data_IF_189296062126
#
_entry.id   IF_189296062126
#
_cell.length_a   1.000
_cell.length_b   1.000
_cell.length_c   1.000
_cell.angle_alpha   90.00
_cell.angle_beta   90.00
_cell.angle_gamma   90.00
#
_symmetry.space_group_name_H-M   'P 1'
#
loop_
_entity.id
_entity.type
_entity.pdbx_description
1 polymer ?
#
# COMPACT_ATOMS: atom_id res chain seq x y z
N UNK A 1 -18.91 -9.45 9.17
CA UNK A 1 -18.39 -8.58 9.47
C UNK A 1 -18.55 -7.58 8.19
N UNK A 2 -18.94 -6.12 8.27
CA UNK A 2 -19.40 -4.99 7.31
C UNK A 2 -17.78 -4.74 7.20
N UNK A 3 -17.34 -4.46 6.01
CA UNK A 3 -16.28 -3.61 5.36
C UNK A 3 -16.58 -2.36 4.80
N UNK A 4 -15.50 -1.50 5.46
CA UNK A 4 -16.29 0.08 5.42
C UNK A 4 -14.90 0.34 3.78
N UNK A 5 -15.41 1.51 3.39
CA UNK A 5 -14.93 2.08 2.49
C UNK A 5 -12.99 2.84 2.92
N UNK A 6 -12.24 2.31 2.37
CA UNK A 6 -10.84 2.53 3.07
C UNK A 6 -10.11 3.87 1.92
N UNK A 7 -10.94 4.34 0.65
CA UNK A 7 -10.55 5.24 -0.03
C UNK A 7 -10.14 6.49 -0.16
N UNK A 8 -10.97 6.79 1.15
CA UNK A 8 -11.33 8.29 1.63
C UNK A 8 -9.76 8.40 2.66
N UNK A 9 -9.40 7.25 3.11
CA UNK A 9 -8.22 7.50 4.19
C UNK A 9 -7.37 8.11 3.51
N UNK A 10 -7.00 7.57 2.67
CA UNK A 10 -5.73 7.85 1.31
C UNK A 10 -6.06 9.51 0.80
N UNK A 11 -7.17 9.57 0.88
CA UNK A 11 -7.58 11.17 -0.19
C UNK A 11 -7.28 11.90 1.48
N UNK A 12 -7.64 11.93 2.11
CA UNK A 12 -7.47 12.15 4.03
C UNK A 12 -5.96 12.40 3.93
N UNK A 13 -5.68 11.66 3.95
CA UNK A 13 -3.92 11.18 4.51
C UNK A 13 -3.07 11.85 3.40
N UNK A 14 -3.45 12.19 1.78
CA UNK A 14 -1.80 12.29 1.01
C UNK A 14 -2.48 14.13 0.19
N UNK A 15 -3.60 13.75 -0.05
CA UNK A 15 -4.05 15.31 -0.58
C UNK A 15 -4.22 16.77 0.09
N UNK A 16 -4.28 16.64 1.32
CA UNK A 16 -4.08 17.97 1.95
C UNK A 16 -2.18 18.29 1.98
N UNK A 17 -1.38 17.51 2.29
CA UNK A 17 0.01 17.75 2.34
C UNK A 17 0.29 17.83 0.78
N UNK A 18 0.16 17.26 -0.86
CA UNK A 18 0.60 17.37 -1.80
C UNK A 18 -0.21 18.93 -2.30
N UNK A 19 -1.11 19.43 -1.23
CA UNK A 19 -2.25 20.64 -1.71
C UNK A 19 -1.18 22.11 -0.90
N UNK A 20 -0.64 21.76 0.16
CA UNK A 20 0.52 22.48 1.12
C UNK A 20 1.17 22.66 0.15
N UNK A 21 2.19 21.67 -0.38
CA UNK A 21 3.52 21.51 -0.83
C UNK A 21 3.24 22.79 -2.39
N UNK A 22 1.83 22.07 -3.27
CA UNK A 22 1.72 22.90 -4.57
C UNK A 22 1.24 24.39 -4.03
N UNK A 23 0.96 24.87 -3.35
CA UNK A 23 0.66 26.03 -3.56
C UNK A 23 1.81 26.75 -2.32
N UNK A 24 3.09 26.54 -1.58
CA UNK A 24 4.25 26.61 -1.54
C UNK A 24 4.61 27.10 -2.52
N UNK A 25 5.31 25.97 -3.27
CA UNK A 25 5.73 25.79 -4.82
C UNK A 25 5.13 27.32 -5.53
N UNK A 26 4.53 27.27 -5.91
CA UNK A 26 3.50 28.72 -6.54
C UNK A 26 3.69 29.96 -6.28
N UNK A 27 4.13 29.64 -4.79
CA UNK A 27 4.25 31.05 -3.97
C UNK A 27 5.71 31.74 -3.83
N UNK A 28 6.12 30.34 -4.37
CA UNK A 28 8.00 30.55 -4.35
C UNK A 28 8.00 30.77 -6.09
N UNK A 29 7.44 30.59 -6.48
CA UNK A 29 7.58 30.89 -7.82
C UNK A 29 7.20 32.27 -8.46
N UNK A 30 6.68 32.73 -7.58
CA UNK A 30 5.20 34.15 -8.35
C UNK A 30 6.44 34.75 -9.20
N UNK A 31 7.28 35.22 -8.73
CA UNK A 31 7.90 36.17 -9.89
C UNK A 31 8.89 35.48 -10.97
N UNK A 32 8.59 34.21 -10.85
CA UNK A 32 9.48 33.87 -12.11
C UNK A 32 8.12 33.04 -13.08
N UNK A 33 7.50 33.71 -13.95
CA UNK A 33 6.64 33.08 -14.79
C UNK A 33 6.18 32.03 -15.85
N UNK A 34 7.54 31.57 -15.95
CA UNK A 34 7.80 30.41 -16.91
C UNK A 34 7.88 29.06 -16.08
N UNK A 35 8.41 29.15 -14.69
CA UNK A 35 8.16 28.07 -13.72
C UNK A 35 7.14 28.35 -12.92
N UNK A 36 6.14 29.20 -12.66
CA UNK A 36 5.17 29.26 -12.05
C UNK A 36 4.19 28.35 -12.64
N UNK A 37 4.25 28.90 -14.01
CA UNK A 37 2.92 27.97 -14.94
C UNK A 37 3.49 26.27 -15.39
N UNK A 38 4.35 26.30 -15.18
CA UNK A 38 5.04 25.10 -15.22
C UNK A 38 4.57 23.97 -14.16
N UNK A 39 4.49 24.30 -13.00
CA UNK A 39 4.45 24.17 -11.44
C UNK A 39 2.49 24.46 -11.54
N UNK A 40 1.85 25.21 -11.66
CA UNK A 40 0.72 25.24 -11.65
C UNK A 40 0.28 24.04 -12.79
N UNK A 41 0.32 23.87 -13.77
CA UNK A 41 0.38 22.83 -14.91
C UNK A 41 0.59 21.47 -14.16
N UNK A 42 1.65 21.18 -14.00
CA UNK A 42 2.13 19.72 -13.41
C UNK A 42 1.24 19.62 -11.81
N UNK A 43 1.26 20.50 -11.04
CA UNK A 43 -0.10 20.52 -9.58
C UNK A 43 -1.06 20.12 -10.12
N UNK A 44 -1.62 20.98 -11.15
CA UNK A 44 -3.28 20.56 -11.79
C UNK A 44 -3.23 19.06 -11.79
N UNK A 45 -2.00 18.76 -13.06
CA UNK A 45 -2.35 17.08 -13.48
C UNK A 45 -2.17 15.94 -12.30
N UNK A 46 -0.95 16.27 -11.25
CA UNK A 46 -0.78 15.49 -10.55
C UNK A 46 -2.12 15.21 -9.41
N UNK A 47 -2.66 16.85 -8.81
CA UNK A 47 -4.17 16.24 -8.17
C UNK A 47 -4.89 15.60 -8.69
N UNK A 48 -5.33 16.12 -10.17
CA UNK A 48 -6.00 15.48 -10.65
C UNK A 48 -5.64 13.48 -11.03
N UNK A 49 -4.71 12.97 -11.35
CA UNK A 49 -4.11 11.69 -11.24
C UNK A 49 -4.41 11.26 -9.93
N UNK A 50 -3.89 11.67 -8.88
CA UNK A 50 -4.04 11.47 -7.39
C UNK A 50 -6.03 10.87 -6.83
N UNK A 51 -6.51 12.40 -7.40
CA UNK A 51 -8.47 11.81 -6.75
C UNK A 51 -8.58 10.89 -8.03
N UNK A 52 -8.24 10.75 -9.59
CA UNK A 52 -8.59 9.80 -10.11
C UNK A 52 -8.62 8.20 -10.01
N UNK A 53 -6.82 8.17 -9.41
CA UNK A 53 -6.64 6.91 -8.62
C UNK A 53 -7.22 6.19 -7.41
N UNK A 54 -7.51 7.11 -6.50
CA UNK A 54 -8.18 7.13 -4.94
C UNK A 54 -9.95 7.06 -4.91
N UNK A 55 -10.03 7.41 -5.83
CA UNK A 55 -11.75 7.12 -6.71
C UNK A 55 -12.01 5.25 -7.02
N UNK A 56 -11.46 4.53 -7.24
CA UNK A 56 -11.33 3.46 -7.72
C UNK A 56 -9.92 2.84 -7.56
N UNK A 57 -10.09 2.00 -5.96
CA UNK A 57 -9.17 1.26 -5.99
C UNK A 57 -9.40 -0.04 -5.95
N UNK A 58 -8.75 -1.63 -6.27
CA UNK A 58 -7.29 -1.26 -7.43
C UNK A 58 -7.64 -0.99 -8.84
N UNK A 59 -8.66 -0.81 -9.05
CA UNK A 59 -9.26 -0.35 -10.75
C UNK A 59 -10.95 -0.15 -10.27
N UNK A 60 -12.05 0.48 -11.34
CA UNK A 60 -12.99 0.07 -11.70
C UNK A 60 -13.39 -1.01 -11.99
N UNK A 61 -14.95 -1.55 -11.53
CA UNK A 61 -15.33 -2.72 -12.07
C UNK A 61 -15.75 -2.54 -13.53
N UNK A 62 -16.24 -1.35 -14.03
CA UNK A 62 -16.03 -1.80 -15.87
C UNK A 62 -14.81 -2.15 -16.53
N UNK A 63 -13.45 -2.11 -15.86
CA UNK A 63 -12.15 -2.74 -16.78
C UNK A 63 -12.32 -4.15 -16.70
N UNK A 64 -12.77 -4.91 -15.63
CA UNK A 64 -13.22 -6.69 -15.26
C UNK A 64 -14.08 -7.07 -16.43
N UNK A 65 -13.72 -7.62 -17.46
CA UNK A 65 -14.88 -8.13 -18.82
C UNK A 65 -15.70 -9.04 -18.55
N UNK A 66 -14.84 -10.38 -17.52
CA UNK A 66 -15.44 -11.60 -17.48
C UNK A 66 -16.13 -11.80 -16.01
N UNK A 67 -16.60 -11.38 -15.26
CA UNK A 67 -16.81 -11.21 -14.40
C UNK A 67 -18.37 -12.54 -13.58
N UNK A 68 -17.92 -13.64 -12.97
CA UNK A 68 -18.76 -14.43 -12.72
C UNK A 68 -19.14 -14.63 -11.04
N UNK A 69 -20.29 -15.07 -10.65
CA UNK A 69 -20.70 -14.88 -9.17
C UNK A 69 -20.63 -16.29 -8.18
N UNK A 70 -19.45 -16.23 -7.42
CA UNK A 70 -19.36 -17.33 -6.59
C UNK A 70 -19.73 -17.61 -5.48
N UNK A 71 -20.17 -18.68 -4.95
CA UNK A 71 -20.36 -18.61 -3.17
C UNK A 71 -19.40 -19.47 -2.42
N UNK A 72 -18.00 -18.97 -2.38
CA UNK A 72 -17.14 -19.98 -1.16
C UNK A 72 -17.68 -19.62 -0.22
N UNK A 73 -17.57 -21.25 0.44
CA UNK A 73 -18.13 -22.04 1.64
C UNK A 73 -16.97 -21.22 2.42
N UNK A 74 -16.40 -19.82 3.29
CA UNK A 74 -15.53 -19.68 3.88
C UNK A 74 -15.90 -20.01 4.98
N UNK A 75 -15.29 -20.00 6.27
CA UNK A 75 -15.40 -20.12 8.20
C UNK A 75 -15.63 -19.04 8.27
N UNK A 76 -15.42 -17.88 7.86
CA UNK A 76 -15.90 -16.24 8.29
C UNK A 76 -16.91 -15.61 7.21
N UNK A 77 -17.91 -15.25 7.78
CA UNK A 77 -19.18 -14.43 6.96
C UNK A 77 -18.92 -13.36 7.08
N UNK A 78 -18.33 -13.09 5.56
CA UNK A 78 -17.84 -11.56 5.58
C UNK A 78 -19.48 -10.52 4.42
N UNK A 79 -19.78 -9.43 4.75
CA UNK A 79 -20.46 -8.75 4.02
C UNK A 79 -20.12 -8.67 2.58
N UNK A 80 -19.73 -9.39 1.60
CA UNK A 80 -19.19 -9.07 0.42
C UNK A 80 -19.85 -9.97 -0.79
N UNK A 81 -19.21 -9.69 -2.01
CA UNK A 81 -20.14 -10.61 -3.16
C UNK A 81 -18.57 -10.97 -3.48
N UNK A 82 -18.30 -12.24 -3.71
CA UNK A 82 -17.42 -12.84 -4.30
C UNK A 82 -17.92 -13.64 -6.10
N UNK A 83 -16.81 -12.63 -6.95
CA UNK A 83 -16.54 -12.71 -8.51
C UNK A 83 -15.20 -13.94 -9.12
N UNK A 84 -15.04 -14.52 -10.07
CA UNK A 84 -14.09 -15.14 -10.02
C UNK A 84 -13.83 -14.16 -11.70
N UNK A 85 -12.41 -13.82 -12.40
CA UNK A 85 -12.20 -13.18 -13.52
C UNK A 85 -11.20 -13.78 -13.81
N UNK A 86 -11.02 -13.74 -15.21
CA UNK A 86 -9.81 -14.55 -16.31
C UNK A 86 -8.71 -12.81 -15.95
N UNK A 87 -9.13 -11.87 -16.37
CA UNK A 87 -8.40 -10.64 -16.07
C UNK A 87 -7.03 -10.58 -15.62
N UNK A 88 -7.26 -11.46 -14.50
CA UNK A 88 -6.22 -11.82 -13.00
C UNK A 88 -5.07 -12.81 -13.90
N UNK A 89 -5.25 -13.39 -14.70
CA UNK A 89 -4.65 -14.44 -16.08
C UNK A 89 -3.44 -13.25 -17.06
N UNK A 90 -3.92 -12.06 -17.54
CA UNK A 90 -3.34 -11.81 -18.80
C UNK A 90 -1.79 -11.29 -18.19
N UNK A 91 -1.13 -11.44 -17.43
CA UNK A 91 0.25 -10.91 -16.98
C UNK A 91 0.81 -12.33 -15.84
N UNK A 92 1.42 -13.21 -16.41
CA UNK A 92 2.26 -14.56 -15.56
C UNK A 92 3.37 -14.22 -14.62
N UNK A 93 3.90 -12.71 -14.85
CA UNK A 93 4.38 -12.03 -13.95
C UNK A 93 4.47 -11.71 -12.77
N UNK A 94 2.54 -11.31 -12.68
CA UNK A 94 2.14 -11.31 -11.44
C UNK A 94 0.94 -11.37 -11.13
N UNK A 95 1.15 -12.71 -10.17
CA UNK A 95 0.34 -13.50 -9.70
C UNK A 95 -0.50 -12.92 -8.48
N UNK A 96 -1.85 -11.87 -9.16
CA UNK A 96 -2.89 -11.76 -8.64
C UNK A 96 -4.06 -12.74 -8.16
N UNK A 97 -3.97 -13.00 -6.61
CA UNK A 97 -4.78 -13.80 -6.35
C UNK A 97 -6.27 -13.74 -5.99
N UNK A 98 -6.42 -12.09 -5.39
CA UNK A 98 -7.26 -11.94 -4.92
C UNK A 98 -7.70 -10.30 -4.74
N UNK A 99 -8.23 -9.36 -5.18
CA UNK A 99 -8.64 -8.34 -5.24
C UNK A 99 -9.94 -7.55 -4.70
N UNK A 100 -9.92 -6.65 -3.85
CA UNK A 100 -11.27 -6.13 -3.24
C UNK A 100 -11.67 -5.03 -4.31
N UNK A 101 -12.70 -4.79 -4.64
CA UNK A 101 -12.99 -3.51 -5.60
C UNK A 101 -13.46 -2.92 -4.80
N UNK A 102 -12.87 -1.40 -3.96
CA UNK A 102 -13.61 -0.67 -3.31
C UNK A 102 -13.35 1.05 -3.77
N UNK A 103 -14.64 1.28 -4.60
CA UNK A 103 -15.26 2.77 -5.03
C UNK A 103 -15.03 3.67 -3.79
N UNK A 104 -14.80 4.72 -4.18
CA UNK A 104 -15.34 5.93 -3.23
C UNK A 104 -16.67 5.93 -2.74
N UNK A 105 -17.45 5.77 -3.26
CA UNK A 105 -18.80 6.21 -3.25
C UNK A 105 -19.44 4.62 -3.56
N UNK A 106 -19.80 4.01 -2.51
CA UNK A 106 -21.06 2.51 -2.30
C UNK A 106 -22.32 3.14 -2.19
N UNK A 107 -23.13 2.43 -3.40
CA UNK A 107 -24.69 3.48 -3.14
C UNK A 107 -24.89 2.85 -2.01
N UNK A 108 -25.81 3.05 -1.48
CA UNK A 108 -26.24 2.28 -0.18
C UNK A 108 -27.21 1.15 -0.61
N UNK A 109 -26.81 0.38 0.43
CA UNK A 109 -27.07 -1.25 0.23
C UNK A 109 -26.13 -2.10 -0.50
N UNK A 110 -25.04 -1.15 -1.25
CA UNK A 110 -24.12 -1.65 -2.05
C UNK A 110 -23.44 -2.69 -1.00
N UNK A 111 -22.63 -4.14 -1.41
CA UNK A 111 -21.49 -4.62 -0.95
C UNK A 111 -20.35 -4.43 -1.86
N UNK A 112 -19.26 -4.55 -1.37
CA UNK A 112 -18.08 -4.69 -1.82
C UNK A 112 -17.55 -6.11 -2.39
N UNK A 113 -16.91 -5.82 -3.48
CA UNK A 113 -16.82 -6.98 -4.52
C UNK A 113 -15.52 -7.36 -4.33
N UNK A 114 -15.24 -9.00 -4.63
CA UNK A 114 -14.02 -9.44 -3.95
C UNK A 114 -14.16 -10.21 -5.64
N UNK A 115 -12.92 -10.10 -5.72
CA UNK A 115 -12.46 -10.64 -7.36
C UNK A 115 -11.29 -11.78 -7.07
N UNK A 116 -11.44 -13.14 -7.56
CA UNK A 116 -10.47 -13.92 -7.10
C UNK A 116 -10.54 -14.62 -8.65
N UNK A 117 -8.95 -14.75 -8.88
CA UNK A 117 -8.53 -15.46 -9.83
C UNK A 117 -9.19 -16.82 -10.28
N UNK A 118 -9.77 -16.60 -11.07
CA UNK A 118 -10.04 -18.25 -12.14
C UNK A 118 -8.71 -19.13 -11.99
N UNK A 119 -8.15 -19.29 -12.43
CA UNK A 119 -7.20 -20.17 -12.60
C UNK A 119 -6.07 -20.93 -11.57
N UNK A 120 -6.45 -19.48 -10.25
CA UNK A 120 -5.91 -20.27 -9.30
C UNK A 120 -7.24 -20.92 -8.27
N UNK A 121 -8.43 -20.67 -8.45
CA UNK A 121 -9.82 -21.52 -8.49
C UNK A 121 -9.51 -23.10 -8.70
N UNK A 122 -9.38 -23.23 -9.93
CA UNK A 122 -8.69 -24.81 -10.85
C UNK A 122 -7.37 -25.28 -10.51
N UNK A 123 -6.72 -24.77 -10.08
CA UNK A 123 -5.60 -25.37 -9.75
C UNK A 123 -4.85 -24.96 -8.71
N UNK A 124 -5.56 -25.02 -7.77
CA UNK A 124 -5.42 -25.03 -6.04
C UNK A 124 -6.31 -25.66 -4.87
N UNK A 125 -5.63 -25.67 -4.10
CA UNK A 125 -5.94 -26.80 -2.36
C UNK A 125 -7.11 -25.53 -2.49
N UNK A 126 -8.53 -26.20 -1.83
CA UNK A 126 -9.96 -24.76 -1.30
C UNK A 126 -8.79 -24.60 0.12
N UNK A 127 -8.71 -24.73 1.29
CA UNK A 127 -7.70 -24.17 2.31
C UNK A 127 -6.74 -23.07 1.63
N UNK A 128 -5.93 -23.18 0.28
CA UNK A 128 -4.86 -22.00 0.10
C UNK A 128 -6.04 -20.96 -0.30
N UNK A 129 -7.10 -21.25 -1.42
CA UNK A 129 -7.87 -20.22 -1.39
C UNK A 129 -8.71 -19.52 -0.77
N UNK A 130 -9.64 -20.26 0.54
CA UNK A 130 -10.01 -19.91 1.53
C UNK A 130 -8.93 -18.78 2.98
N UNK A 131 -7.75 -19.06 2.69
CA UNK A 131 -7.18 -18.69 3.51
C UNK A 131 -6.29 -17.48 2.61
N UNK A 132 -6.11 -17.25 1.36
CA UNK A 132 -5.92 -16.23 0.22
C UNK A 132 -6.67 -15.04 0.34
N UNK A 133 -8.45 -15.52 0.67
CA UNK A 133 -9.41 -14.48 0.33
C UNK A 133 -9.83 -13.70 2.18
N UNK A 134 -9.58 -14.91 3.07
CA UNK A 134 -9.79 -14.26 4.21
C UNK A 134 -8.84 -13.19 4.98
N UNK A 135 -7.09 -13.63 4.26
CA UNK A 135 -6.24 -12.64 4.00
C UNK A 135 -6.41 -11.31 3.42
N UNK A 136 -6.97 -10.86 2.81
CA UNK A 136 -6.76 -10.28 2.00
C UNK A 136 -8.22 -9.06 2.35
N UNK A 137 -9.41 -9.64 2.70
CA UNK A 137 -10.58 -8.64 3.53
C UNK A 137 -10.25 -8.67 4.85
N UNK A 138 -9.21 -9.32 5.17
CA UNK A 138 -8.49 -8.78 6.78
C UNK A 138 -7.85 -7.59 6.69
N UNK A 139 -6.77 -7.73 5.73
CA UNK A 139 -6.56 -6.48 5.22
C UNK A 139 -6.86 -5.25 4.82
N UNK A 140 -7.72 -5.52 3.99
CA UNK A 140 -8.25 -4.69 3.96
C UNK A 140 -9.35 -3.82 5.23
N UNK A 141 -9.68 -4.67 5.66
CA UNK A 141 -10.91 -4.37 7.13
C UNK A 141 -9.80 -3.66 8.32
N UNK A 142 -8.73 -4.25 8.38
CA UNK A 142 -7.92 -3.97 8.92
C UNK A 142 -7.31 -2.09 8.94
N UNK A 143 -7.30 -1.81 7.44
CA UNK A 143 -6.40 -0.75 6.76
C UNK A 143 -5.44 -0.99 6.46
N UNK A 144 -4.99 -2.43 7.03
CA UNK A 144 -3.27 -2.53 6.70
C UNK A 144 -2.34 -1.61 5.56
N UNK A 145 -3.11 -1.80 4.60
CA UNK A 145 -2.09 -1.09 3.40
C UNK A 145 -2.42 0.60 3.16
N UNK A 146 -3.74 0.77 4.12
CA UNK A 146 -3.70 2.67 4.28
C UNK A 146 -2.63 2.53 5.06
N UNK A 147 -2.32 1.77 6.10
CA UNK A 147 -1.40 2.55 7.40
C UNK A 147 0.32 2.35 6.56
N UNK A 148 -0.04 1.41 6.02
CA UNK A 148 1.73 1.00 5.45
C UNK A 148 1.63 2.04 4.22
N UNK A 149 1.34 2.32 3.42
CA UNK A 149 0.96 3.15 2.68
C UNK A 149 1.37 4.69 3.02
N UNK A 150 0.59 5.37 4.11
CA UNK A 150 0.87 6.86 4.85
C UNK A 150 1.86 6.76 5.69
N UNK A 151 2.25 5.75 6.37
CA UNK A 151 3.74 5.50 7.32
C UNK A 151 4.56 5.88 7.04
N UNK A 152 4.90 5.53 5.49
CA UNK A 152 5.67 5.51 4.50
C UNK A 152 5.97 7.49 3.88
N UNK A 153 4.99 7.41 3.47
CA UNK A 153 4.64 8.74 2.56
C UNK A 153 4.54 9.49 3.10
N UNK A 154 3.51 9.85 4.38
CA UNK A 154 3.61 10.94 5.10
C UNK A 154 4.50 12.08 5.70
N UNK A 155 5.52 11.72 6.47
CA UNK A 155 6.96 12.44 6.47
C UNK A 155 7.49 12.16 5.90
N UNK A 156 7.58 11.90 4.99
CA UNK A 156 8.13 12.40 3.58
C UNK A 156 7.82 13.84 3.40
N UNK A 157 6.52 13.70 2.92
CA UNK A 157 5.62 14.55 2.49
C UNK A 157 5.85 16.16 3.91
N UNK A 158 5.86 15.67 5.02
CA UNK A 158 5.96 16.81 6.46
C UNK A 158 7.47 17.44 5.48
N UNK A 159 8.31 16.60 5.29
CA UNK A 159 9.76 17.21 5.52
C UNK A 159 9.66 18.35 4.16
N UNK A 160 9.33 17.74 2.92
CA UNK A 160 9.09 18.90 2.22
C UNK A 160 8.69 20.07 2.36
N UNK A 161 7.14 19.65 3.08
CA UNK A 161 6.28 21.31 3.28
C UNK A 161 7.31 21.68 4.38
N UNK A 162 8.14 21.48 5.19
CA UNK A 162 9.28 22.22 6.35
C UNK A 162 10.16 22.52 5.82
N UNK A 163 10.21 22.47 4.31
CA UNK A 163 11.76 22.57 3.59
C UNK A 163 10.98 23.77 2.58
N UNK A 164 9.85 23.71 1.95
CA UNK A 164 9.48 24.84 1.24
C UNK A 164 8.84 26.11 2.09
N UNK A 165 8.18 25.49 3.22
CA UNK A 165 8.15 26.79 4.26
C UNK A 165 9.08 27.33 5.29
N UNK A 166 10.46 27.15 4.91
CA UNK A 166 11.62 27.54 5.40
C UNK A 166 12.13 28.14 4.17
N UNK A 167 11.88 28.08 2.97
CA UNK A 167 12.71 28.71 1.78
C UNK A 167 11.95 30.31 1.88
N UNK A 168 9.98 29.65 1.93
CA UNK A 168 9.49 31.10 1.81
C UNK A 168 9.73 31.85 2.84
N UNK A 169 9.67 31.94 3.86
CA UNK A 169 10.32 32.64 5.13
C UNK A 169 11.76 33.17 4.82
N UNK A 170 12.34 32.83 4.23
CA UNK A 170 14.05 32.94 3.72
C UNK A 170 15.06 32.83 5.04
N UNK A 171 14.67 31.80 5.75
CA UNK A 171 15.33 31.24 6.32
C UNK A 171 16.64 30.70 6.18
N UNK A 172 17.47 31.72 6.41
CA UNK A 172 19.12 31.35 5.86
C UNK A 172 20.03 30.68 7.02
N UNK A 173 19.87 29.76 6.68
CA UNK A 173 20.76 28.68 7.80
C UNK A 173 22.38 28.96 8.30
N UNK A 174 22.75 30.24 6.34
CA UNK A 174 24.23 29.96 6.96
C UNK A 174 24.28 30.87 8.48
N UNK A 175 23.51 31.98 8.48
CA UNK A 175 23.14 32.68 9.72
C UNK A 175 23.31 32.45 11.08
N UNK A 176 22.67 30.81 11.25
CA UNK A 176 22.68 30.21 12.42
C UNK A 176 23.63 28.91 12.63
N UNK A 177 24.09 28.00 11.61
CA UNK A 177 24.96 27.21 11.19
C UNK A 177 26.50 27.54 10.52
N UNK A 178 27.62 26.91 11.23
CA UNK A 178 28.92 27.00 10.27
C UNK A 178 28.40 25.92 8.94
N UNK A 179 29.40 26.77 7.75
CA UNK A 179 29.30 26.57 6.77
C UNK A 179 30.10 24.02 6.49
N UNK A 180 30.56 23.92 7.71
CA UNK A 180 30.77 22.78 7.40
C UNK A 180 29.74 21.83 7.86
N UNK A 181 28.62 22.05 8.56
CA UNK A 181 27.64 21.36 9.32
C UNK A 181 26.42 21.66 7.90
N UNK A 182 26.73 22.50 7.59
CA UNK A 182 25.58 22.67 6.27
C UNK A 182 25.67 22.13 5.28
N UNK A 183 27.11 21.99 4.61
CA UNK A 183 27.69 21.14 3.30
C UNK A 183 27.69 19.88 3.81
N UNK A 184 28.44 19.58 4.99
CA UNK A 184 28.45 17.90 5.29
C UNK A 184 27.77 17.18 6.02
N UNK A 185 27.25 18.20 7.04
CA UNK A 185 26.55 17.03 8.35
C UNK A 185 25.46 16.88 7.89
N UNK A 186 24.48 17.88 7.50
CA UNK A 186 23.24 17.95 7.03
C UNK A 186 23.01 16.98 6.29
N UNK A 187 23.27 17.04 5.04
CA UNK A 187 23.17 16.05 3.95
C UNK A 187 23.48 14.58 4.46
N UNK A 188 24.01 14.36 4.71
CA UNK A 188 24.62 12.94 5.28
C UNK A 188 23.49 12.85 6.48
N UNK A 189 23.30 13.18 7.30
CA UNK A 189 22.43 13.21 8.34
C UNK A 189 21.12 12.90 7.52
N UNK A 190 20.52 13.79 6.65
CA UNK A 190 19.44 13.34 6.11
C UNK A 190 19.20 12.12 5.23
N UNK A 191 20.35 11.77 4.80
CA UNK A 191 20.28 10.16 3.93
C UNK A 191 20.26 9.49 5.40
N UNK A 192 21.22 9.30 6.32
CA UNK A 192 20.88 8.37 7.99
C UNK A 192 19.25 8.22 7.97
N UNK A 193 18.97 9.90 8.24
CA UNK A 193 17.32 9.25 8.63
C UNK A 193 16.15 8.80 7.59
N UNK A 194 16.68 8.77 6.58
CA UNK A 194 16.28 8.52 5.48
C UNK A 194 15.96 6.74 4.96
N UNK A 195 17.06 6.28 5.03
CA UNK A 195 17.70 5.02 5.65
C UNK A 195 17.01 4.28 6.83
N UNK A 196 16.83 5.10 7.86
CA UNK A 196 16.26 4.37 9.09
C UNK A 196 14.84 4.62 8.81
N UNK A 197 14.29 5.55 7.94
CA UNK A 197 13.10 5.49 8.14
C UNK A 197 12.36 4.61 7.05
N UNK A 198 12.69 4.24 6.44
CA UNK A 198 12.85 3.10 5.50
C UNK A 198 12.96 1.82 5.78
N UNK A 199 13.51 1.71 7.01
CA UNK A 199 14.43 0.50 7.57
C UNK A 199 12.90 0.17 9.14
N UNK A 200 12.79 1.76 9.35
CA UNK A 200 11.76 0.89 10.25
C UNK A 200 10.13 0.96 9.95
N UNK A 201 10.33 1.69 8.73
CA UNK A 201 8.92 1.63 7.49
C UNK A 201 8.65 -0.36 7.18
N UNK A 202 9.73 -0.65 7.04
CA UNK A 202 9.89 -2.59 6.28
C UNK A 202 9.55 -3.23 7.43
N UNK A 203 9.97 -2.64 9.15
CA UNK A 203 9.71 -3.68 9.99
C UNK A 203 8.50 -3.65 10.66
N UNK A 204 7.21 -2.32 10.02
CA UNK A 204 6.64 -1.87 10.26
C UNK A 204 5.56 -2.50 9.04
N UNK A 205 5.83 -3.16 8.37
CA UNK A 205 5.40 -3.72 7.37
C UNK A 205 5.22 -5.17 7.62
N UNK A 206 6.31 -5.71 8.00
CA UNK A 206 6.16 -7.22 8.71
C UNK A 206 5.55 -7.41 10.10
N UNK A 207 5.52 -6.47 10.61
CA UNK A 207 4.00 -6.49 12.11
C UNK A 207 2.84 -6.26 11.32
N UNK A 208 2.48 -5.89 10.27
CA UNK A 208 1.29 -5.80 9.89
C UNK A 208 0.79 -7.19 9.36
N UNK A 209 2.09 -7.60 8.39
CA UNK A 209 1.69 -8.76 7.78
C UNK A 209 1.65 -9.99 8.81
N UNK A 210 2.22 -10.33 10.40
CA UNK A 210 2.17 -10.92 11.25
C UNK A 210 1.06 -10.87 12.29
N UNK A 211 0.44 -10.00 12.40
CA UNK A 211 -0.95 -10.02 12.55
C UNK A 211 -1.96 -10.33 11.94
N UNK A 212 -2.00 -10.27 10.66
CA UNK A 212 -3.03 -11.13 9.81
C UNK A 212 -2.80 -12.77 9.46
N UNK A 213 -1.15 -13.26 9.79
CA UNK A 213 -1.02 -14.08 9.87
C UNK A 213 -1.96 -14.98 11.39
N UNK A 214 -1.10 -14.07 12.31
CA UNK A 214 -2.10 -14.63 13.68
C UNK A 214 -3.68 -14.59 13.40
N UNK A 215 -4.18 -13.61 12.68
CA UNK A 215 -5.57 -13.87 12.91
C UNK A 215 -6.41 -14.87 11.84
N UNK A 216 -5.66 -15.02 10.86
CA UNK A 216 -5.44 -16.85 9.84
C UNK A 216 -5.58 -17.77 11.04
N UNK A 217 -4.69 -17.74 11.86
CA UNK A 217 -4.40 -18.96 12.54
C UNK A 217 -5.64 -19.39 13.94
N UNK A 218 -6.39 -18.42 14.39
CA UNK A 218 -7.44 -17.97 14.83
C UNK A 218 -9.00 -19.19 13.75
N UNK A 219 -8.85 -19.28 12.51
CA UNK A 219 -9.85 -20.15 11.92
C UNK A 219 -9.33 -21.20 11.03
N UNK A 220 -8.05 -21.07 11.08
CA UNK A 220 -7.23 -22.27 10.07
C UNK A 220 -6.24 -22.88 10.59
N UNK A 221 -5.88 -24.05 10.28
CA UNK A 221 -4.74 -24.90 10.82
C UNK A 221 -3.46 -24.23 10.83
N UNK A 222 -2.58 -24.22 11.36
CA UNK A 222 -1.45 -23.35 11.55
C UNK A 222 -0.28 -24.29 10.18
N UNK A 223 -0.54 -25.22 10.11
CA UNK A 223 0.32 -25.68 8.46
C UNK A 223 -0.48 -25.38 7.40
N UNK A 224 -1.45 -24.95 7.21
CA UNK A 224 -1.72 -24.04 6.06
C UNK A 224 -2.04 -23.11 6.04
N UNK A 225 -1.14 -22.31 7.29
CA UNK A 225 -1.18 -21.14 7.20
C UNK A 225 0.57 -20.82 7.06
N UNK A 226 1.32 -22.03 7.26
CA UNK A 226 2.80 -22.14 6.99
C UNK A 226 2.90 -22.05 5.66
N UNK A 227 2.33 -23.10 5.23
CA UNK A 227 1.95 -23.34 3.79
C UNK A 227 1.91 -22.95 2.53
N UNK A 228 0.66 -21.53 3.13
CA UNK A 228 0.82 -20.69 2.12
C UNK A 228 1.83 -19.56 2.52
N UNK A 229 2.31 -19.24 3.56
CA UNK A 229 2.88 -18.36 3.46
C UNK A 229 4.59 -18.81 2.60
N UNK A 230 4.89 -19.40 2.45
CA UNK A 230 6.42 -20.35 2.00
C UNK A 230 5.28 -20.45 0.43
N UNK A 231 4.15 -20.65 0.17
CA UNK A 231 3.91 -20.62 -1.16
C UNK A 231 4.14 -19.16 -2.02
N UNK A 232 3.07 -17.95 -1.15
CA UNK A 232 3.72 -16.42 -1.75
C UNK A 232 5.07 -16.36 -1.85
N UNK A 233 5.71 -16.95 -0.93
CA UNK A 233 6.86 -16.20 -0.83
C UNK A 233 8.15 -16.85 -1.82
N UNK A 234 7.66 -18.49 -2.46
CA UNK A 234 8.02 -18.86 -4.05
C UNK A 234 8.05 -18.22 -5.08
N UNK A 235 6.46 -17.47 -4.81
CA UNK A 235 5.66 -16.68 -5.71
C UNK A 235 6.37 -15.98 -6.12
N UNK A 236 6.63 -14.93 -5.02
CA UNK A 236 6.72 -13.40 -4.99
C UNK A 236 8.72 -13.36 -5.36
N UNK A 237 9.36 -14.52 -5.11
CA UNK A 237 10.88 -14.21 -4.87
C UNK A 237 11.28 -15.54 -6.52
N UNK A 238 10.30 -16.05 -7.13
CA UNK A 238 10.56 -16.50 -8.08
C UNK A 238 11.38 -15.84 -9.56
N UNK A 239 11.05 -14.87 -9.39
CA UNK A 239 11.24 -13.91 -10.54
C UNK A 239 12.11 -12.74 -10.35
N UNK A 240 13.10 -12.74 -8.88
CA UNK A 240 13.86 -11.46 -8.60
C UNK A 240 15.35 -12.52 -8.87
N UNK A 241 16.31 -11.21 -8.56
CA UNK A 241 17.88 -11.73 -8.47
C UNK A 241 18.03 -12.54 -7.23
N UNK A 242 18.97 -12.82 -6.95
CA UNK A 242 19.26 -13.22 -5.80
C UNK A 242 19.07 -12.75 -4.42
N UNK A 243 19.50 -11.44 -4.76
CA UNK A 243 19.84 -10.38 -3.65
C UNK A 243 18.95 -10.24 -2.79
N UNK A 244 17.66 -10.11 -4.33
CA UNK A 244 16.68 -9.64 -3.78
C UNK A 244 15.49 -11.13 -2.91
N UNK A 245 16.21 -11.69 -3.41
CA UNK A 245 15.12 -12.94 -2.96
C UNK A 245 15.39 -13.55 -1.64
N UNK A 246 17.38 -13.29 -0.91
CA UNK A 246 17.80 -13.60 0.44
C UNK A 246 17.01 -12.08 1.24
N UNK A 247 16.89 -11.15 0.41
CA UNK A 247 16.03 -10.04 1.48
C UNK A 247 14.75 -10.26 1.84
N UNK A 248 13.59 -10.67 0.85
CA UNK A 248 12.15 -11.33 1.12
C UNK A 248 12.44 -12.66 1.74
N UNK A 249 13.17 -13.83 1.92
CA UNK A 249 13.33 -14.33 2.71
C UNK A 249 13.50 -14.55 4.06
N UNK A 250 14.34 -13.19 4.91
CA UNK A 250 14.54 -13.00 5.91
C UNK A 250 13.10 -12.04 6.14
N UNK A 251 11.89 -11.89 6.12
CA UNK A 251 10.97 -11.40 6.45
C UNK A 251 9.84 -12.68 6.61
N UNK A 252 9.87 -13.33 5.27
CA UNK A 252 9.10 -14.45 5.34
C UNK A 252 9.52 -15.20 6.47
N UNK A 253 11.17 -15.70 6.92
CA UNK A 253 11.48 -16.38 8.18
C UNK A 253 11.58 -15.48 9.28
N UNK A 254 11.25 -14.24 9.62
CA UNK A 254 10.67 -13.19 11.11
C UNK A 254 9.37 -14.21 10.94
N UNK A 255 8.04 -14.32 10.29
CA UNK A 255 6.80 -14.18 10.03
C UNK A 255 6.30 -15.63 10.54
N UNK A 256 6.92 -16.61 9.68
CA UNK A 256 7.11 -18.14 10.49
C UNK A 256 8.00 -18.06 11.58
N UNK A 257 8.85 -17.66 11.86
CA UNK A 257 9.29 -17.27 13.73
C UNK A 257 8.40 -17.22 14.62
N UNK A 258 7.38 -15.93 14.21
CA UNK A 258 6.60 -15.38 15.28
C UNK A 258 4.70 -16.31 15.23
N UNK A 259 4.88 -17.14 13.95
CA UNK A 259 3.57 -18.30 14.13
C UNK A 259 4.49 -19.18 15.07
N UNK A 260 5.44 -19.77 15.06
CA UNK A 260 5.73 -20.76 15.76
C UNK A 260 6.01 -20.10 17.30
N UNK A 261 5.82 -19.15 17.77
CA UNK A 261 6.23 -18.77 19.09
C UNK A 261 5.06 -18.31 19.61
N UNK A 262 3.40 -18.05 18.71
CA UNK A 262 2.25 -17.89 19.61
C UNK A 262 1.63 -19.28 19.82
N UNK A 263 2.20 -20.22 19.73
CA UNK A 263 2.02 -21.65 19.58
C UNK A 263 2.50 -21.72 21.28
#
# INVERSE_FOLDING_TARGET
MRLDNINKYYIVGILPFTTVIFILSLLLSYNRKTVFYSLLMVGVLTTYQLVKKFTFLPRPLEEYKDLKEIKPHLPIKYDVRYFTSKDFDKYPFFPRIVEILSPLYLKEGEKLKVVINESLLKNKNEPFIYIAICREIEKYRTKSQVKIILTLVTPILMVIIIVLWSLFIKINLSNYLNPFILYFILPSFTVILFLSHLFFWNRYVTVQEAKLDEFLTSYFHIDDVEKYIKHIEGLEGGAETSKHREFNSYYAKQRLKKLKKAN
#
